data_IF_498297949900
#
_entry.id   IF_498297949900
#
_cell.length_a   1.000
_cell.length_b   1.000
_cell.length_c   1.000
_cell.angle_alpha   90.00
_cell.angle_beta   90.00
_cell.angle_gamma   90.00
#
_symmetry.space_group_name_H-M   'P 1'
#
loop_
_entity.id
_entity.type
_entity.pdbx_description
1 polymer ?
#
# COMPACT_ATOMS: atom_id res chain seq x y z
N UNK A 1 7.92 -0.52 21.57
CA UNK A 1 9.33 0.63 22.52
C UNK A 1 8.88 1.93 21.71
N UNK A 2 9.22 2.88 22.88
CA UNK A 2 8.40 4.45 22.14
C UNK A 2 10.17 5.23 22.19
N UNK A 3 9.76 6.24 22.53
CA UNK A 3 11.22 7.34 22.56
C UNK A 3 10.62 8.71 22.01
N UNK A 4 11.07 10.09 22.66
CA UNK A 4 10.21 10.82 22.05
C UNK A 4 11.65 12.34 22.42
N UNK A 5 11.56 13.11 21.99
CA UNK A 5 12.09 14.46 22.62
C UNK A 5 10.97 15.58 22.52
N UNK A 6 11.50 16.70 23.24
CA UNK A 6 10.50 17.45 23.32
C UNK A 6 11.77 18.99 23.92
N UNK A 7 11.11 20.31 22.38
CA UNK A 7 11.91 21.42 22.72
C UNK A 7 11.10 22.38 22.62
N UNK A 8 10.50 23.27 23.76
CA UNK A 8 9.56 24.55 23.47
C UNK A 8 10.00 25.59 24.14
N UNK A 9 10.06 26.77 23.36
CA UNK A 9 10.29 28.07 23.76
C UNK A 9 9.53 29.15 23.15
N UNK A 10 9.17 29.87 24.47
CA UNK A 10 9.12 31.63 24.13
C UNK A 10 9.60 32.69 23.29
N UNK A 11 9.22 32.80 22.10
CA UNK A 11 10.14 34.07 21.61
C UNK A 11 8.98 35.09 21.31
N UNK A 12 9.66 36.60 21.80
CA UNK A 12 8.92 37.82 20.91
C UNK A 12 7.64 38.02 21.38
N UNK A 13 7.67 37.36 23.11
CA UNK A 13 6.65 37.52 24.28
C UNK A 13 4.89 37.06 23.87
N UNK A 14 5.02 36.82 22.23
CA UNK A 14 3.62 36.34 22.46
C UNK A 14 3.62 35.24 21.38
N UNK A 15 5.17 34.35 21.08
CA UNK A 15 5.07 33.20 19.83
C UNK A 15 5.88 32.01 20.97
N UNK A 16 5.01 31.04 21.07
CA UNK A 16 5.75 29.59 21.70
C UNK A 16 5.87 28.68 20.46
N UNK A 17 7.19 28.44 19.81
CA UNK A 17 7.59 27.17 19.37
C UNK A 17 7.64 26.22 19.62
N UNK A 18 7.19 24.97 19.47
CA UNK A 18 7.47 23.85 19.92
C UNK A 18 7.73 22.94 18.97
N UNK A 19 8.98 21.71 19.04
CA UNK A 19 9.71 20.74 17.78
C UNK A 19 9.57 19.43 19.19
N UNK A 20 8.51 18.42 18.15
CA UNK A 20 8.40 17.45 18.82
C UNK A 20 9.97 16.30 18.07
N UNK A 21 9.98 15.29 18.09
CA UNK A 21 10.34 14.43 17.59
C UNK A 21 9.87 12.68 18.39
N UNK A 22 9.21 11.62 17.72
CA UNK A 22 8.78 10.59 18.43
C UNK A 22 9.22 9.45 17.74
N UNK A 23 9.38 8.45 18.36
CA UNK A 23 9.72 7.09 17.47
C UNK A 23 9.35 6.03 18.47
N UNK A 24 8.62 5.29 17.68
CA UNK A 24 7.61 3.64 18.18
C UNK A 24 8.45 2.90 17.28
N UNK A 25 8.49 1.46 17.99
CA UNK A 25 8.80 0.05 17.42
C UNK A 25 7.75 -0.68 17.64
N UNK A 26 6.51 -1.27 16.81
CA UNK A 26 6.20 -2.25 17.11
C UNK A 26 6.64 -3.88 16.79
N UNK A 27 6.32 -4.58 17.21
CA UNK A 27 7.24 -5.89 17.71
C UNK A 27 5.71 -7.33 17.76
N UNK A 28 5.89 -8.60 16.98
CA UNK A 28 5.15 -9.48 17.69
C UNK A 28 3.44 -8.67 16.79
N UNK A 29 3.63 -7.88 16.16
CA UNK A 29 1.83 -7.31 15.08
C UNK A 29 1.14 -8.80 14.75
N UNK A 30 0.35 -8.98 15.05
CA UNK A 30 -0.42 -9.90 14.28
C UNK A 30 -0.72 -9.45 12.94
N UNK A 31 -0.44 -10.66 11.88
CA UNK A 31 -1.17 -10.39 10.81
C UNK A 31 -1.71 -11.79 9.87
N UNK A 32 -2.49 -11.61 9.30
CA UNK A 32 -3.39 -13.07 8.83
C UNK A 32 -2.75 -14.06 7.82
N UNK A 33 -2.63 -15.14 8.05
CA UNK A 33 -1.97 -15.93 7.36
C UNK A 33 -3.28 -17.29 6.70
N UNK A 34 -3.15 -18.02 6.11
CA UNK A 34 -3.68 -19.56 5.70
C UNK A 34 -2.37 -20.03 5.91
N UNK A 35 -2.35 -20.92 7.48
CA UNK A 35 -1.82 -22.11 7.53
C UNK A 35 -1.26 -22.97 6.89
N UNK A 36 -2.63 -23.68 6.27
CA UNK A 36 -3.05 -25.03 5.71
C UNK A 36 -2.43 -24.49 3.91
N UNK A 37 -2.32 -23.41 3.43
CA UNK A 37 -1.54 -22.84 2.30
C UNK A 37 -0.71 -22.94 2.04
N UNK A 38 0.06 -23.58 0.74
CA UNK A 38 1.66 -23.05 0.44
C UNK A 38 1.58 -22.28 -0.99
N UNK A 39 2.38 -21.63 -1.81
CA UNK A 39 2.25 -21.34 -2.84
C UNK A 39 3.29 -22.21 -3.88
N UNK A 40 2.45 -22.36 -4.98
CA UNK A 40 3.02 -23.84 -6.15
C UNK A 40 3.71 -22.79 -7.24
N UNK A 41 3.49 -21.64 -7.27
CA UNK A 41 4.26 -20.82 -7.86
C UNK A 41 5.64 -20.23 -7.69
N UNK A 42 6.54 -20.47 -7.92
CA UNK A 42 7.93 -20.05 -7.21
C UNK A 42 8.36 -19.17 -8.46
N UNK A 43 10.27 -18.56 -8.04
CA UNK A 43 10.41 -18.11 -8.55
C UNK A 43 11.46 -19.47 -9.63
N UNK A 44 11.36 -20.27 -9.48
CA UNK A 44 11.99 -21.38 -10.24
C UNK A 44 10.85 -22.24 -10.79
N UNK A 45 9.33 -22.05 -10.56
CA UNK A 45 8.33 -22.95 -10.91
C UNK A 45 6.96 -21.76 -11.15
N UNK A 46 7.46 -21.31 -12.45
CA UNK A 46 6.81 -20.08 -12.60
C UNK A 46 6.36 -20.35 -14.37
N UNK A 47 5.34 -19.53 -15.08
CA UNK A 47 5.63 -18.93 -16.35
C UNK A 47 5.90 -18.05 -16.38
N UNK A 48 6.72 -17.63 -17.64
CA UNK A 48 7.92 -16.88 -17.98
C UNK A 48 6.82 -15.68 -18.38
N UNK A 49 7.07 -14.39 -18.20
CA UNK A 49 6.51 -12.87 -18.41
C UNK A 49 7.21 -12.12 -19.39
N UNK A 50 7.15 -12.15 -20.72
CA UNK A 50 7.72 -11.78 -21.66
C UNK A 50 7.61 -10.18 -22.12
N UNK A 51 8.54 -9.38 -22.36
CA UNK A 51 8.25 -7.92 -22.71
C UNK A 51 8.04 -7.95 -24.32
N UNK A 52 8.78 -8.75 -24.95
CA UNK A 52 9.13 -8.00 -26.26
C UNK A 52 8.39 -10.00 -26.76
N UNK A 53 7.56 -9.74 -27.88
CA UNK A 53 7.23 -11.14 -28.47
C UNK A 53 8.24 -12.07 -28.35
N UNK A 54 8.01 -13.26 -28.35
CA UNK A 54 9.11 -14.73 -28.08
C UNK A 54 9.17 -15.04 -29.67
N UNK A 55 10.22 -16.28 -30.23
CA UNK A 55 9.82 -16.86 -31.24
C UNK A 55 8.88 -18.13 -30.79
N UNK A 56 7.83 -18.73 -32.01
CA UNK A 56 7.34 -19.89 -31.03
C UNK A 56 8.60 -20.65 -31.07
N UNK A 57 9.49 -21.17 -31.77
CA UNK A 57 10.89 -22.38 -31.26
C UNK A 57 11.07 -22.26 -29.58
N UNK A 58 10.99 -20.70 -29.33
CA UNK A 58 11.17 -20.31 -28.10
C UNK A 58 10.01 -21.14 -26.88
N UNK A 59 8.97 -21.07 -27.07
CA UNK A 59 7.69 -21.31 -26.83
C UNK A 59 8.00 -22.68 -26.96
N UNK A 60 7.55 -23.60 -27.73
CA UNK A 60 7.93 -24.76 -28.44
C UNK A 60 8.71 -25.58 -26.61
N UNK A 61 9.68 -24.98 -26.59
CA UNK A 61 11.00 -25.20 -25.74
C UNK A 61 10.14 -25.08 -23.92
N UNK A 62 9.46 -24.43 -23.65
CA UNK A 62 8.91 -24.32 -22.49
C UNK A 62 7.42 -25.34 -22.30
N UNK A 63 8.07 -26.19 -21.50
CA UNK A 63 6.90 -27.55 -20.72
C UNK A 63 5.96 -27.72 -19.57
N UNK A 64 6.74 -26.89 -18.82
CA UNK A 64 5.35 -26.03 -18.12
C UNK A 64 4.64 -25.39 -18.54
N UNK A 65 2.88 -26.23 -18.11
CA UNK A 65 1.60 -25.07 -18.19
C UNK A 65 0.95 -24.80 -17.03
N UNK A 66 0.42 -23.65 -17.69
CA UNK A 66 -0.92 -23.15 -16.76
C UNK A 66 -1.70 -24.32 -15.97
N UNK A 67 -2.10 -24.85 -16.62
CA UNK A 67 -3.62 -26.11 -16.51
C UNK A 67 -2.64 -27.08 -15.50
N UNK A 68 -0.63 -27.38 -15.94
CA UNK A 68 -0.18 -27.85 -14.61
C UNK A 68 -0.49 -27.87 -13.40
N UNK A 69 0.13 -26.09 -13.04
CA UNK A 69 0.74 -25.48 -12.39
C UNK A 69 -1.06 -25.77 -11.41
N UNK A 70 -1.89 -25.54 -12.29
CA UNK A 70 -3.16 -25.37 -11.49
C UNK A 70 -4.00 -26.71 -11.00
N UNK A 71 -3.44 -27.73 -11.91
CA UNK A 71 -3.56 -29.23 -11.10
C UNK A 71 -3.03 -29.59 -9.99
N UNK A 72 -1.40 -29.13 -10.16
CA UNK A 72 -0.37 -29.47 -9.01
C UNK A 72 -1.23 -28.78 -7.77
N UNK A 73 -1.64 -26.90 -7.81
CA UNK A 73 -2.74 -25.98 -6.52
C UNK A 73 -3.64 -27.16 -6.35
N UNK A 74 -3.96 -27.46 -7.38
CA UNK A 74 -5.32 -28.76 -6.61
C UNK A 74 -5.17 -29.66 -5.74
N UNK A 75 -3.91 -30.13 -6.04
CA UNK A 75 -3.27 -31.40 -5.36
C UNK A 75 -2.74 -31.63 -3.65
N UNK A 76 -1.65 -30.67 -4.27
CA UNK A 76 -0.43 -30.09 -3.30
C UNK A 76 -0.75 -29.20 -2.48
N UNK A 77 -1.45 -28.02 -3.29
CA UNK A 77 -1.63 -26.22 -2.31
C UNK A 77 -1.96 -26.34 -0.84
N UNK A 78 -2.51 -27.48 -0.64
CA UNK A 78 -3.40 -27.43 0.60
C UNK A 78 -2.56 -28.89 1.39
N UNK A 79 -1.38 -28.21 2.32
CA UNK A 79 -0.81 -29.36 3.19
C UNK A 79 -1.36 -30.04 4.25
N UNK A 80 -2.58 -29.83 4.31
CA UNK A 80 -3.30 -30.43 5.55
C UNK A 80 -4.44 -30.96 5.17
N UNK A 81 -5.12 -31.11 4.18
CA UNK A 81 -5.88 -31.94 2.99
C UNK A 81 -5.61 -33.19 3.57
N UNK A 82 -4.58 -34.02 3.40
CA UNK A 82 -4.83 -35.30 3.77
C UNK A 82 -5.16 -36.08 5.20
N UNK A 83 -4.86 -34.82 6.27
CA UNK A 83 -5.64 -34.73 7.53
C UNK A 83 -7.07 -34.33 7.56
N UNK A 84 -7.83 -34.24 6.65
CA UNK A 84 -9.12 -33.47 6.49
C UNK A 84 -9.77 -32.94 6.82
N UNK A 85 -8.56 -31.58 6.60
CA UNK A 85 -8.82 -30.06 6.33
C UNK A 85 -8.80 -29.66 5.46
N UNK A 86 -9.85 -29.53 4.50
CA UNK A 86 -9.98 -29.10 3.23
C UNK A 86 -10.61 -27.86 2.69
N UNK A 87 -10.82 -27.19 3.58
CA UNK A 87 -10.84 -25.61 4.34
C UNK A 87 -9.99 -24.63 4.18
N UNK A 88 -9.73 -23.06 4.11
CA UNK A 88 -8.49 -22.71 4.53
C UNK A 88 -8.74 -22.50 5.88
N UNK A 89 -7.27 -22.56 6.75
CA UNK A 89 -7.46 -22.35 8.19
C UNK A 89 -6.54 -20.81 8.07
N UNK A 90 -7.25 -20.06 8.75
CA UNK A 90 -6.68 -18.78 8.67
C UNK A 90 -6.34 -18.60 10.03
N UNK A 91 -4.77 -18.54 10.28
CA UNK A 91 -4.33 -17.80 11.69
C UNK A 91 -3.85 -16.39 11.65
N UNK A 92 -4.07 -15.93 12.77
CA UNK A 92 -3.42 -14.72 13.48
C UNK A 92 -1.96 -14.95 14.39
N UNK A 93 -0.94 -14.59 13.60
CA UNK A 93 0.07 -15.51 13.98
C UNK A 93 1.12 -14.01 14.49
N UNK A 94 1.97 -14.08 15.64
CA UNK A 94 2.19 -12.49 16.07
C UNK A 94 3.74 -12.10 15.36
N UNK A 95 3.83 -12.53 14.34
CA UNK A 95 5.10 -12.39 13.00
C UNK A 95 5.19 -10.82 13.04
N UNK A 96 4.35 -9.83 12.92
CA UNK A 96 4.70 -8.69 11.88
C UNK A 96 5.51 -7.41 13.36
N UNK A 97 5.92 -6.64 12.53
CA UNK A 97 6.53 -5.94 12.51
C UNK A 97 6.59 -4.09 12.42
N UNK A 98 6.83 -2.81 13.00
CA UNK A 98 6.43 -1.76 12.56
C UNK A 98 7.92 -0.73 12.92
N UNK A 99 8.23 -0.01 12.26
CA UNK A 99 8.88 1.52 12.89
C UNK A 99 8.56 2.93 12.46
N UNK A 100 8.09 3.50 13.21
CA UNK A 100 7.58 5.21 13.00
C UNK A 100 8.33 5.81 13.50
N UNK A 101 8.72 7.00 12.85
CA UNK A 101 9.56 7.94 12.66
C UNK A 101 8.38 9.29 13.06
N UNK A 102 8.61 10.39 13.84
CA UNK A 102 7.17 11.41 13.57
C UNK A 102 8.41 12.82 14.03
N UNK A 103 8.62 13.76 13.23
CA UNK A 103 8.38 15.26 13.38
C UNK A 103 7.39 16.07 13.67
N UNK A 104 6.73 16.47 14.76
CA UNK A 104 5.83 17.36 14.77
C UNK A 104 6.56 18.69 15.18
N UNK A 105 6.30 20.04 14.41
CA UNK A 105 6.69 21.39 14.59
C UNK A 105 5.04 22.06 14.68
N UNK A 106 5.46 23.22 15.80
CA UNK A 106 4.22 23.99 16.16
C UNK A 106 4.79 25.25 16.47
N UNK A 107 4.02 26.49 16.11
CA UNK A 107 3.95 27.46 16.36
C UNK A 107 2.64 28.27 16.92
N UNK A 108 2.06 28.81 17.77
CA UNK A 108 1.40 29.45 18.36
C UNK A 108 1.66 30.76 18.67
N UNK A 109 0.89 31.51 18.00
CA UNK A 109 0.98 33.27 18.47
C UNK A 109 -0.32 32.91 19.27
N UNK A 110 -0.23 33.71 20.92
CA UNK A 110 -1.33 34.38 21.53
C UNK A 110 -1.77 35.32 20.55
N UNK A 111 -3.17 35.70 21.36
CA UNK A 111 -3.85 37.27 20.46
C UNK A 111 -3.72 37.94 21.44
N UNK A 112 -2.55 38.57 20.50
CA UNK A 112 -2.14 40.11 20.58
C UNK A 112 -2.18 41.12 18.85
N UNK A 113 -1.99 42.01 19.60
CA UNK A 113 -2.50 43.60 17.97
C UNK A 113 -3.39 42.61 16.74
N UNK A 114 -4.51 42.60 17.10
CA UNK A 114 -5.80 41.69 16.88
C UNK A 114 -5.50 40.76 16.03
N UNK A 115 -4.88 39.94 16.28
CA UNK A 115 -4.07 38.46 15.38
C UNK A 115 -3.69 37.74 16.69
N UNK A 116 -4.54 36.39 16.28
CA UNK A 116 -4.13 35.22 16.80
C UNK A 116 -4.06 34.03 15.74
N UNK A 117 -2.98 32.86 15.70
CA UNK A 117 -2.63 32.04 14.66
C UNK A 117 -2.20 30.45 15.61
N UNK A 118 -2.42 29.43 14.93
CA UNK A 118 -1.52 28.22 15.01
C UNK A 118 -1.10 27.58 14.06
N UNK A 119 -0.10 27.00 13.80
CA UNK A 119 0.11 26.51 12.48
C UNK A 119 1.10 24.89 13.14
N UNK A 120 0.62 24.18 12.77
CA UNK A 120 1.43 22.94 12.97
C UNK A 120 1.47 21.91 12.02
N UNK A 121 2.66 21.86 11.69
CA UNK A 121 3.68 20.54 11.24
C UNK A 121 3.92 19.40 11.18
N UNK A 122 3.17 18.09 10.51
CA UNK A 122 3.89 16.90 11.41
C UNK A 122 4.51 16.30 10.06
N UNK A 123 5.77 16.08 10.09
CA UNK A 123 6.31 14.59 9.29
C UNK A 123 6.26 13.37 9.85
N UNK A 124 5.75 12.26 9.32
CA UNK A 124 5.96 11.34 9.81
C UNK A 124 6.31 9.78 8.42
N UNK A 125 7.66 9.19 8.80
CA UNK A 125 7.56 7.91 8.38
C UNK A 125 7.11 6.70 8.74
N UNK A 126 5.97 6.03 8.77
CA UNK A 126 5.64 4.51 9.16
C UNK A 126 6.30 3.66 8.23
N UNK A 127 6.95 2.44 8.60
CA UNK A 127 7.00 1.12 7.97
C UNK A 127 6.48 0.34 8.95
N UNK A 128 5.87 -0.89 7.66
CA UNK A 128 5.41 -1.86 8.66
C UNK A 128 5.67 -3.25 7.52
N UNK A 129 5.52 -4.42 8.20
CA UNK A 129 4.89 -5.83 6.93
C UNK A 129 3.52 -6.31 7.47
N UNK A 130 3.04 -5.51 7.94
CA UNK A 130 1.49 -6.22 8.63
C UNK A 130 0.72 -4.80 9.20
N UNK A 131 -0.17 -3.57 7.84
CA UNK A 131 -0.65 -2.63 8.42
C UNK A 131 -1.98 -3.01 8.64
N UNK A 132 -2.83 -4.11 7.60
CA UNK A 132 -3.97 -4.57 7.91
C UNK A 132 -4.26 -5.82 8.41
N UNK A 133 -4.28 -6.02 10.07
CA UNK A 133 -4.16 -7.32 10.89
C UNK A 133 -5.89 -8.08 10.41
N UNK A 134 -6.77 -7.30 10.43
CA UNK A 134 -8.31 -8.09 10.19
C UNK A 134 -8.72 -8.19 8.89
N UNK A 135 -8.11 -7.66 7.84
CA UNK A 135 -8.39 -6.69 6.40
C UNK A 135 -8.91 -5.96 6.87
N UNK A 136 -8.85 -4.90 7.50
CA UNK A 136 -9.65 -2.86 7.82
C UNK A 136 -9.33 -2.12 6.57
N UNK A 137 -8.81 -2.73 5.41
CA UNK A 137 -8.56 -1.91 3.95
C UNK A 137 -8.50 -2.72 2.73
N UNK A 138 -8.37 -2.42 1.93
CA UNK A 138 -8.54 -3.01 0.35
C UNK A 138 -7.01 -2.10 -0.13
N UNK A 139 -6.86 -1.59 0.34
CA UNK A 139 -5.38 -0.48 0.07
C UNK A 139 -4.29 -0.98 -0.25
N UNK A 140 -4.24 -2.16 1.02
CA UNK A 140 -2.96 -2.88 1.49
C UNK A 140 -3.25 -4.55 0.92
N UNK A 141 -2.58 -5.81 0.55
CA UNK A 141 -3.08 -7.13 0.38
C UNK A 141 -3.20 -7.45 1.77
N UNK A 142 -4.17 -7.99 2.15
CA UNK A 142 -4.57 -8.49 3.30
C UNK A 142 -3.92 -9.51 3.90
N UNK A 143 -2.62 -10.90 3.38
CA UNK A 143 -2.25 -11.28 3.46
C UNK A 143 -0.64 -11.21 2.94
N UNK A 144 0.45 -11.32 2.94
CA UNK A 144 1.46 -11.30 2.27
C UNK A 144 1.62 -12.63 1.43
N UNK A 145 2.24 -11.91 0.39
CA UNK A 145 2.09 -12.74 -1.10
C UNK A 145 3.07 -14.07 -0.29
N UNK A 146 3.83 -14.02 0.13
CA UNK A 146 4.27 -14.85 0.86
C UNK A 146 4.60 -15.46 2.22
N UNK A 147 3.26 -16.52 2.60
CA UNK A 147 3.13 -16.79 4.08
C UNK A 147 4.19 -17.12 4.82
N UNK A 148 5.17 -17.65 4.46
CA UNK A 148 6.22 -18.39 5.24
C UNK A 148 7.80 -17.24 5.02
N UNK A 149 7.08 -15.88 4.22
CA UNK A 149 8.61 -14.56 4.26
C UNK A 149 7.88 -13.65 4.54
N UNK A 150 7.16 -12.94 5.68
CA UNK A 150 6.51 -11.97 5.86
C UNK A 150 7.05 -10.52 5.59
N UNK A 151 8.65 -10.89 5.61
CA UNK A 151 9.42 -9.75 5.57
C UNK A 151 9.80 -9.07 4.16
N UNK A 152 9.07 -9.78 3.17
CA UNK A 152 8.84 -9.15 1.65
C UNK A 152 8.13 -8.20 2.11
N UNK A 153 7.16 -8.10 2.71
CA UNK A 153 6.12 -7.08 3.03
C UNK A 153 6.52 -5.76 3.46
N UNK A 154 7.31 -5.80 4.05
CA UNK A 154 8.77 -4.44 4.63
C UNK A 154 8.17 -3.25 3.41
N UNK A 155 7.44 -2.10 3.88
CA UNK A 155 7.19 -1.57 2.81
C UNK A 155 6.82 -0.31 3.97
N UNK A 156 6.45 1.35 3.26
CA UNK A 156 5.86 2.26 3.75
C UNK A 156 4.54 1.97 4.05
N UNK A 157 4.07 2.23 5.62
CA UNK A 157 2.34 1.37 5.98
C UNK A 157 1.59 2.80 4.59
N UNK A 158 0.57 1.85 4.71
CA UNK A 158 -0.83 2.59 3.86
C UNK A 158 -0.90 3.50 5.20
N UNK A 159 -1.06 3.50 6.31
CA UNK A 159 -1.22 4.52 7.53
C UNK A 159 0.01 5.55 7.24
N UNK A 160 0.88 5.22 6.82
CA UNK A 160 1.88 6.75 6.68
C UNK A 160 1.47 7.89 6.24
N UNK A 161 0.99 8.82 6.61
CA UNK A 161 0.78 10.52 6.63
C UNK A 161 2.11 11.11 6.47
N UNK A 162 2.54 11.08 5.60
CA UNK A 162 4.23 11.81 5.56
C UNK A 162 4.31 13.05 5.85
N UNK A 163 3.30 13.72 5.27
CA UNK A 163 3.12 15.06 5.72
C UNK A 163 1.74 15.70 5.95
N UNK A 164 1.52 16.31 7.22
CA UNK A 164 0.32 17.06 7.47
C UNK A 164 0.85 18.20 8.09
N UNK A 165 -0.25 19.46 7.46
CA UNK A 165 0.03 20.88 8.24
C UNK A 165 -1.32 21.17 8.60
N UNK A 166 -1.59 21.96 9.06
CA UNK A 166 -2.68 22.88 9.74
C UNK A 166 -2.05 23.76 10.15
N UNK A 167 -3.43 24.91 9.48
CA UNK A 167 -3.31 26.50 9.93
C UNK A 167 -4.37 26.86 10.26
N UNK A 168 -4.58 27.14 11.50
CA UNK A 168 -5.75 28.27 12.30
C UNK A 168 -5.50 29.83 12.95
N UNK A 169 -6.08 30.38 11.99
CA UNK A 169 -5.84 31.72 12.63
C UNK A 169 -7.83 33.13 12.95
N UNK A 170 -7.36 33.68 13.46
CA UNK A 170 -8.55 35.06 14.07
C UNK A 170 -7.36 35.85 13.56
N UNK A 171 -8.75 36.96 13.23
CA UNK A 171 -7.92 38.25 12.54
C UNK A 171 -9.19 39.40 13.18
N UNK A 172 -8.84 39.91 14.24
CA UNK A 172 -9.88 41.14 13.96
C UNK A 172 -9.66 42.19 13.33
N UNK A 173 -10.66 43.29 12.32
CA UNK A 173 -10.21 43.65 11.59
C UNK A 173 -10.64 45.74 12.53
N UNK A 174 -9.42 46.42 11.93
CA UNK A 174 -9.40 47.71 12.39
C UNK A 174 -10.48 48.68 12.28
N UNK A 175 -11.51 48.08 11.03
CA UNK A 175 -12.65 48.76 9.92
C UNK A 175 -13.21 49.29 11.57
N UNK A 176 -13.37 50.83 11.55
CA UNK A 176 -14.46 51.99 12.43
C UNK A 176 -13.92 51.91 13.80
N UNK A 177 -12.67 51.65 14.39
CA UNK A 177 -11.65 51.18 15.46
C UNK A 177 -11.88 52.97 15.73
N UNK A 178 -12.19 54.24 15.13
CA UNK A 178 -11.61 55.60 15.62
C UNK A 178 -13.32 56.27 15.45
N UNK A 179 -14.38 55.54 14.30
CA UNK A 179 -15.37 56.21 14.98
C UNK A 179 -16.38 56.16 15.94
N UNK A 180 -17.58 56.73 15.70
CA UNK A 180 -18.26 57.36 16.74
C UNK A 180 -18.49 55.97 17.25
N UNK A 181 -18.81 56.28 18.95
CA UNK A 181 -19.32 55.06 19.83
C UNK A 181 -20.70 54.27 19.28
N UNK A 182 -21.41 54.56 18.36
CA UNK A 182 -22.53 54.11 17.95
C UNK A 182 -21.97 53.24 16.55
N UNK A 183 -21.72 53.74 15.68
CA UNK A 183 -21.24 53.00 14.45
C UNK A 183 -19.72 51.79 15.11
N UNK A 184 -18.88 52.59 15.76
CA UNK A 184 -17.77 51.13 16.47
C UNK A 184 -18.20 49.83 16.84
N UNK A 185 -19.51 50.38 17.39
CA UNK A 185 -20.07 48.92 18.25
C UNK A 185 -21.24 48.63 17.55
N UNK A 186 -21.43 48.43 16.67
CA UNK A 186 -22.28 48.02 15.64
C UNK A 186 -22.17 47.18 14.14
N UNK A 187 -20.82 48.39 14.02
CA UNK A 187 -20.13 47.44 12.78
C UNK A 187 -18.55 47.47 12.88
N UNK A 188 -17.72 48.22 13.82
CA UNK A 188 -16.48 47.72 14.39
C UNK A 188 -15.91 46.77 14.35
N UNK A 189 -16.38 45.44 14.84
CA UNK A 189 -16.29 44.51 15.83
C UNK A 189 -16.03 43.41 15.08
N UNK A 190 -16.19 43.09 13.63
CA UNK A 190 -15.83 42.22 12.69
C UNK A 190 -14.62 41.30 13.22
N UNK A 191 -14.67 40.52 12.86
CA UNK A 191 -13.91 38.73 13.19
C UNK A 191 -13.68 38.12 12.19
N UNK A 192 -12.75 37.85 11.61
CA UNK A 192 -12.79 37.14 10.22
C UNK A 192 -11.62 35.94 11.45
N UNK A 193 -12.13 34.56 11.01
CA UNK A 193 -11.06 33.07 11.37
C UNK A 193 -11.28 32.28 9.90
N UNK A 194 -9.99 31.43 10.26
CA UNK A 194 -10.20 30.43 9.25
C UNK A 194 -9.52 28.83 9.67
N UNK A 195 -9.55 28.46 9.36
CA UNK A 195 -8.71 26.74 9.10
C UNK A 195 -8.73 26.12 8.37
N UNK A 196 -7.17 25.53 7.65
CA UNK A 196 -6.87 24.94 6.54
C UNK A 196 -6.00 23.88 7.01
N UNK A 197 -6.16 22.63 7.02
CA UNK A 197 -5.60 21.18 6.89
C UNK A 197 -5.38 20.71 5.49
N UNK A 198 -4.07 20.47 5.29
CA UNK A 198 -3.67 19.70 4.33
C UNK A 198 -2.60 18.08 4.95
N UNK A 199 -2.37 17.19 3.54
CA UNK A 199 -2.05 15.67 4.20
C UNK A 199 -1.76 15.30 2.59
N UNK A 200 -0.78 14.26 2.82
CA UNK A 200 -0.21 13.66 1.96
C UNK A 200 -1.09 12.89 1.92
N UNK A 201 -1.13 11.72 0.28
CA UNK A 201 -2.19 11.13 0.23
C UNK A 201 -2.13 9.32 0.53
N UNK A 202 -2.90 8.94 0.85
CA UNK A 202 -2.78 7.56 1.07
C UNK A 202 -2.33 6.69 0.32
N UNK A 203 -1.17 5.04 0.58
CA UNK A 203 -0.85 4.59 -0.20
C UNK A 203 -1.59 3.73 -0.40
N UNK A 204 -1.17 3.10 -1.60
CA UNK A 204 -2.23 1.66 -2.13
C UNK A 204 -1.47 0.81 -2.66
N UNK A 205 -1.41 -0.67 -2.55
CA UNK A 205 -0.69 -1.64 -3.32
C UNK A 205 -1.04 -1.67 -4.31
N UNK A 206 -0.88 -2.24 -6.21
CA UNK A 206 -1.47 -2.47 -6.75
C UNK A 206 -1.73 -4.06 -7.18
N UNK A 207 -2.28 -4.20 -7.24
CA UNK A 207 -2.94 -5.97 -7.19
C UNK A 207 -3.26 -6.27 -8.60
N UNK A 208 -3.11 -7.47 -8.79
CA UNK A 208 -2.95 -8.01 -10.36
C UNK A 208 -4.53 -8.27 -10.72
N UNK A 209 -5.24 -8.71 -9.79
CA UNK A 209 -6.49 -9.37 -9.38
C UNK A 209 -6.43 -11.15 -10.51
N UNK A 210 -5.81 -11.60 -9.74
CA UNK A 210 -5.03 -13.52 -10.18
C UNK A 210 -4.77 -13.54 -8.83
N UNK A 211 -4.59 -14.73 -8.75
CA UNK A 211 -3.88 -15.92 -7.52
C UNK A 211 -2.64 -16.01 -8.23
N UNK A 212 -1.65 -15.10 -8.39
CA UNK A 212 -0.25 -15.52 -9.62
C UNK A 212 0.98 -16.51 -8.59
N UNK A 213 0.73 -16.25 -7.48
CA UNK A 213 1.53 -17.44 -6.61
C UNK A 213 1.30 -18.80 -6.19
N UNK A 214 -0.33 -18.78 -7.02
CA UNK A 214 -1.41 -19.89 -6.68
C UNK A 214 -1.68 -20.30 -5.34
N UNK A 215 -1.31 -19.92 -4.39
CA UNK A 215 -2.00 -20.06 -3.09
C UNK A 215 -3.20 -20.82 -2.74
N UNK A 216 -3.97 -20.17 -3.71
CA UNK A 216 -5.45 -19.94 -3.70
C UNK A 216 -6.14 -19.15 -2.36
N UNK A 217 -5.72 -18.16 -1.77
CA UNK A 217 -6.15 -16.97 -1.66
C UNK A 217 -7.00 -16.36 -2.52
N UNK A 218 -8.09 -16.18 -1.92
CA UNK A 218 -9.26 -15.35 -3.08
C UNK A 218 -8.74 -13.35 -3.34
N UNK A 219 -8.04 -12.86 -2.26
CA UNK A 219 -7.15 -11.90 -2.21
C UNK A 219 -5.95 -11.83 -3.51
N UNK A 220 -6.29 -10.98 -4.24
CA UNK A 220 -5.55 -10.83 -5.67
C UNK A 220 -4.12 -10.73 -4.63
N UNK A 221 -2.85 -11.04 -5.66
CA UNK A 221 -2.11 -11.28 -5.22
C UNK A 221 -1.50 -9.51 -6.09
N UNK A 222 0.09 -9.20 -6.05
CA UNK A 222 0.98 -7.80 -6.56
C UNK A 222 0.99 -7.95 -8.21
N UNK A 223 1.12 -6.76 -8.55
CA UNK A 223 1.76 -6.21 -9.83
C UNK A 223 2.93 -6.85 -9.72
N UNK A 224 3.49 -7.16 -11.10
CA UNK A 224 5.10 -6.97 -11.49
C UNK A 224 5.31 -5.61 -12.06
N UNK A 225 6.69 -5.21 -11.22
CA UNK A 225 7.11 -3.89 -11.24
C UNK A 225 7.91 -3.80 -12.68
N UNK A 226 8.15 -3.30 -13.59
CA UNK A 226 8.69 -2.66 -14.83
C UNK A 226 9.30 -1.69 -14.33
N UNK A 227 10.99 -1.79 -13.84
CA UNK A 227 11.21 -0.70 -13.10
C UNK A 227 11.71 0.66 -14.26
N UNK A 228 11.77 -0.28 -15.73
CA UNK A 228 12.01 0.52 -16.90
C UNK A 228 10.84 0.97 -17.92
N UNK A 229 9.50 0.71 -17.16
CA UNK A 229 8.42 1.62 -17.93
C UNK A 229 8.16 2.73 -17.05
N UNK A 230 7.11 3.51 -17.69
CA UNK A 230 6.45 4.64 -17.55
C UNK A 230 5.48 4.92 -16.15
N UNK A 231 6.07 5.58 -15.01
CA UNK A 231 5.80 5.47 -13.69
C UNK A 231 3.97 5.97 -13.94
N UNK A 232 2.77 5.29 -13.17
CA UNK A 232 1.69 5.57 -13.24
C UNK A 232 1.01 4.62 -14.35
N UNK A 233 1.70 3.92 -14.95
CA UNK A 233 1.22 3.14 -16.03
C UNK A 233 0.80 1.36 -15.71
N UNK A 234 -0.11 1.07 -16.20
CA UNK A 234 -0.71 -0.19 -16.33
C UNK A 234 -0.56 -0.89 -17.49
N UNK A 235 -0.46 -2.33 -17.16
CA UNK A 235 -0.72 -3.57 -18.82
C UNK A 235 -0.85 -4.78 -18.18
N UNK A 236 -1.95 -4.94 -18.67
CA UNK A 236 -2.49 -6.70 -18.77
C UNK A 236 -1.81 -6.98 -19.68
N UNK A 237 -1.32 -9.16 -19.50
CA UNK A 237 -0.80 -9.41 -20.02
C UNK A 237 -1.55 -10.70 -21.16
N UNK A 238 -1.57 -11.12 -22.60
CA UNK A 238 -2.17 -12.18 -23.10
C UNK A 238 -1.06 -13.72 -22.82
N UNK A 239 -2.15 -14.65 -22.90
CA UNK A 239 -1.62 -16.10 -22.66
C UNK A 239 -0.41 -16.35 -24.17
N UNK A 240 0.68 -17.05 -24.06
CA UNK A 240 1.28 -17.11 -25.29
C UNK A 240 1.42 -19.04 -24.64
N UNK A 241 1.66 -19.91 -25.65
CA UNK A 241 1.28 -21.08 -26.44
C UNK A 241 1.99 -22.13 -26.64
N UNK A 242 2.33 -23.05 -26.34
CA UNK A 242 3.30 -24.18 -26.75
C UNK A 242 2.23 -25.13 -28.03
N UNK A 243 2.84 -24.40 -29.37
CA UNK A 243 2.20 -25.02 -30.20
C UNK A 243 2.42 -26.70 -30.41
N UNK A 244 3.09 -27.19 -30.24
CA UNK A 244 3.32 -28.84 -30.21
C UNK A 244 2.10 -29.14 -29.02
N UNK A 245 2.31 -28.77 -27.94
CA UNK A 245 0.99 -28.67 -26.72
C UNK A 245 -0.48 -28.54 -27.12
N UNK A 246 -0.55 -27.77 -27.73
CA UNK A 246 -2.10 -27.26 -28.58
C UNK A 246 -2.93 -28.74 -29.14
N UNK A 247 -2.40 -29.99 -29.92
CA UNK A 247 -3.25 -30.89 -30.12
C UNK A 247 -4.18 -31.28 -28.70
N UNK A 248 -5.56 -30.87 -28.72
CA UNK A 248 -6.33 -31.35 -27.94
C UNK A 248 -6.51 -30.31 -26.78
N UNK A 249 -5.73 -29.67 -26.84
CA UNK A 249 -5.75 -28.29 -25.79
C UNK A 249 -5.89 -27.01 -26.58
N UNK A 250 -6.52 -26.03 -25.98
CA UNK A 250 -6.82 -24.42 -26.29
C UNK A 250 -5.63 -23.64 -26.01
N UNK A 251 -5.49 -22.40 -26.27
CA UNK A 251 -4.73 -21.04 -25.66
C UNK A 251 -5.67 -19.96 -25.02
N UNK A 252 -5.93 -20.64 -23.95
CA UNK A 252 -6.90 -19.99 -23.58
C UNK A 252 -7.04 -20.62 -21.81
N UNK A 253 -6.59 -19.38 -20.74
CA UNK A 253 -6.64 -19.64 -19.33
C UNK A 253 -8.14 -20.65 -18.71
N UNK A 254 -9.37 -20.01 -20.07
CA UNK A 254 -10.73 -20.65 -19.24
C UNK A 254 -10.71 -21.79 -19.35
N UNK A 255 -9.80 -22.91 -20.42
CA UNK A 255 -9.80 -24.26 -20.47
C UNK A 255 -8.85 -24.91 -19.34
N UNK A 256 -9.50 -25.65 -18.35
CA UNK A 256 -8.97 -26.79 -17.54
C UNK A 256 -7.99 -27.57 -18.33
N UNK A 257 -7.91 -27.86 -19.37
CA UNK A 257 -6.20 -28.59 -20.29
C UNK A 257 -6.25 -27.13 -21.14
N UNK A 258 -5.24 -26.23 -21.29
CA UNK A 258 -4.60 -25.70 -21.65
C UNK A 258 -3.04 -25.51 -22.22
N UNK A 259 -2.57 -25.14 -23.08
CA UNK A 259 -0.96 -25.31 -23.15
C UNK A 259 -0.40 -23.88 -23.56
N UNK A 260 -1.17 -22.91 -22.35
CA UNK A 260 -0.70 -21.53 -22.12
C UNK A 260 1.19 -22.17 -21.45
N UNK A 261 2.09 -21.51 -21.55
CA UNK A 261 3.42 -22.01 -21.21
C UNK A 261 4.21 -20.36 -20.79
N UNK A 262 3.23 -19.18 -20.87
CA UNK A 262 3.65 -17.94 -20.45
C UNK A 262 3.04 -16.55 -21.04
N UNK A 263 2.90 -15.70 -20.52
CA UNK A 263 2.16 -14.04 -20.74
C UNK A 263 3.28 -13.27 -21.73
N UNK A 264 2.49 -12.69 -22.80
CA UNK A 264 2.97 -11.45 -22.87
C UNK A 264 2.87 -10.28 -22.79
N UNK A 265 3.40 -8.97 -21.92
CA UNK A 265 2.99 -7.95 -22.08
C UNK A 265 2.16 -6.93 -22.62
N UNK A 266 1.11 -6.54 -22.96
CA UNK A 266 0.42 -6.16 -23.76
C UNK A 266 0.65 -4.20 -24.26
N UNK A 267 1.65 -4.25 -23.17
CA UNK A 267 2.45 -2.42 -23.48
C UNK A 267 3.74 -2.75 -22.18
N UNK A 268 4.49 -3.23 -23.07
CA UNK A 268 5.82 -3.57 -22.74
C UNK A 268 6.69 -2.01 -21.83
N UNK A 269 6.07 -0.97 -22.10
CA UNK A 269 6.54 0.29 -21.48
C UNK A 269 5.62 0.36 -20.26
N UNK A 270 4.64 -0.33 -19.55
CA UNK A 270 4.08 -0.11 -19.03
C UNK A 270 4.96 -0.21 -17.37
N UNK A 271 4.54 0.76 -16.19
CA UNK A 271 5.67 0.66 -14.90
C UNK A 271 4.52 -0.84 -14.41
N UNK A 272 3.81 -1.31 -13.93
CA UNK A 272 2.83 -2.30 -13.34
C UNK A 272 2.30 -3.28 -14.51
N UNK A 273 3.01 -4.34 -14.79
CA UNK A 273 2.24 -5.44 -15.26
C UNK A 273 1.22 -6.76 -14.15
N UNK A 274 0.65 -6.92 -14.48
CA UNK A 274 -0.68 -7.63 -14.42
C UNK A 274 0.04 -9.30 -14.22
N UNK A 275 0.37 -9.78 -13.11
CA UNK A 275 0.70 -11.04 -12.82
C UNK A 275 0.23 -11.91 -13.38
N UNK A 276 0.76 -13.24 -13.05
CA UNK A 276 -0.10 -14.26 -13.28
C UNK A 276 0.59 -15.48 -13.24
N UNK A 277 0.88 -16.66 -13.05
CA UNK A 277 1.19 -17.71 -12.44
C UNK A 277 2.54 -18.53 -13.32
#
# INVERSE_FOLDING_TARGET
MNWNLSVQRVFAKDYTVEARYLGNRGVHLLFQRQINRIAIATANHNLPVFFQAPSQATLDGLTLTHAQLINERNSFGNIMAPAGFTSNITAYEPLGNSKYHGLAAEVNKRFTARTLFKAAYTWSHLTDDSTAEVFSTVLSPRRPEDFFNIRKEWASSALDHRHRFSFSWVYQVPWFANASSVLRNVVGNWQFSGTYAVESPEFATPQSNADANLNGDAAADRTIVNTSGHPGTGSDVTPVCNSVLLAGRTCSLTASSNAVVGYLVNDPTAYYVRAQV
#
